data_IF_013712970757
#
_entry.id   IF_013712970757
#
_cell.length_a   1.000
_cell.length_b   1.000
_cell.length_c   1.000
_cell.angle_alpha   90.00
_cell.angle_beta   90.00
_cell.angle_gamma   90.00
#
_symmetry.space_group_name_H-M   'P 1'
#
loop_
_entity.id
_entity.type
_entity.pdbx_description
1 polymer ?
#
# COMPACT_ATOMS: atom_id res chain seq x y z
N UNK A 1 -26.63 35.23 4.87
CA UNK A 1 -25.80 34.29 3.89
C UNK A 1 -25.06 32.75 4.61
N UNK A 2 -24.44 32.89 5.85
CA UNK A 2 -24.23 31.88 6.56
C UNK A 2 -25.24 30.66 6.18
N UNK A 3 -26.51 30.66 6.58
CA UNK A 3 -27.65 30.09 6.73
C UNK A 3 -28.07 29.43 5.41
N UNK A 4 -28.16 30.21 4.35
CA UNK A 4 -28.39 29.97 3.00
C UNK A 4 -27.52 29.42 2.02
N UNK A 5 -25.64 29.48 2.72
CA UNK A 5 -25.36 29.00 1.40
C UNK A 5 -23.54 28.39 2.62
N UNK A 6 -23.19 28.65 3.39
CA UNK A 6 -22.12 28.05 4.13
C UNK A 6 -22.44 26.62 4.65
N UNK A 7 -23.60 26.57 5.33
CA UNK A 7 -24.26 26.14 6.29
C UNK A 7 -24.74 24.89 5.44
N UNK A 8 -25.67 24.62 4.37
CA UNK A 8 -25.60 23.66 3.46
C UNK A 8 -24.33 23.36 2.77
N UNK A 9 -23.21 23.77 2.63
CA UNK A 9 -21.86 23.41 2.20
C UNK A 9 -21.27 22.71 3.18
N UNK A 10 -21.44 23.13 4.43
CA UNK A 10 -20.47 22.65 5.66
C UNK A 10 -21.16 21.12 6.11
N UNK A 11 -22.88 21.08 5.52
CA UNK A 11 -23.65 19.85 6.12
C UNK A 11 -23.21 19.12 5.05
N UNK A 12 -23.40 19.21 3.81
CA UNK A 12 -23.48 18.76 2.77
C UNK A 12 -22.10 17.83 1.86
N UNK A 13 -20.96 18.78 2.79
CA UNK A 13 -19.33 18.38 2.17
C UNK A 13 -18.84 18.70 3.54
N UNK A 14 -19.12 18.32 4.29
CA UNK A 14 -17.81 18.29 5.45
C UNK A 14 -17.07 19.53 5.71
N UNK A 15 -17.17 20.02 5.26
CA UNK A 15 -16.51 21.75 5.37
C UNK A 15 -15.94 21.87 6.52
N UNK A 16 -14.73 22.29 7.14
CA UNK A 16 -14.15 22.04 8.37
C UNK A 16 -13.73 23.06 9.04
N UNK A 17 -14.01 23.20 10.25
CA UNK A 17 -14.74 24.75 10.60
C UNK A 17 -13.93 25.71 10.64
N UNK A 18 -12.61 25.13 10.38
CA UNK A 18 -11.48 26.50 10.30
C UNK A 18 -11.58 26.98 8.50
N UNK A 19 -12.26 26.55 7.71
CA UNK A 19 -12.38 27.33 6.73
C UNK A 19 -13.29 27.76 6.46
N UNK A 20 -14.92 27.26 6.88
CA UNK A 20 -16.21 28.26 6.74
C UNK A 20 -15.82 29.44 8.17
N UNK A 21 -15.11 29.50 8.84
CA UNK A 21 -14.87 30.23 10.31
C UNK A 21 -13.81 31.71 8.76
N UNK A 22 -12.74 31.49 7.95
CA UNK A 22 -12.19 32.45 7.14
C UNK A 22 -13.44 32.80 6.68
N UNK A 23 -13.85 32.20 5.53
CA UNK A 23 -14.89 32.19 4.47
C UNK A 23 -15.82 33.71 5.40
N UNK A 24 -16.39 33.10 6.44
CA UNK A 24 -17.20 34.11 6.76
C UNK A 24 -16.83 35.75 7.31
N UNK A 25 -14.92 35.81 8.00
CA UNK A 25 -15.08 36.71 7.70
C UNK A 25 -14.16 37.33 6.59
N UNK A 26 -13.86 36.96 5.58
CA UNK A 26 -13.51 37.51 4.70
C UNK A 26 -14.66 38.13 4.29
N UNK A 27 -16.23 37.33 3.67
CA UNK A 27 -17.36 38.01 3.48
C UNK A 27 -17.93 39.27 4.46
N UNK A 28 -17.78 39.16 5.44
CA UNK A 28 -18.17 40.11 6.57
C UNK A 28 -16.96 41.78 6.23
N UNK A 29 -15.80 41.53 5.68
CA UNK A 29 -15.18 42.38 5.74
C UNK A 29 -15.60 43.16 4.11
N UNK A 30 -15.64 42.46 3.24
CA UNK A 30 -16.67 42.57 1.85
C UNK A 30 -17.85 42.84 2.16
N UNK A 31 -18.50 43.25 2.84
CA UNK A 31 -20.11 43.63 3.24
C UNK A 31 -19.89 44.96 3.92
N UNK A 32 -19.45 45.21 4.90
CA UNK A 32 -18.53 46.46 5.53
C UNK A 32 -17.39 47.33 4.81
N UNK A 33 -16.80 46.93 3.74
CA UNK A 33 -16.07 47.74 2.86
C UNK A 33 -17.16 48.61 2.13
N UNK A 34 -17.78 47.54 1.33
CA UNK A 34 -19.05 48.48 0.23
C UNK A 34 -20.28 49.03 0.82
N UNK A 35 -20.44 48.62 1.83
CA UNK A 35 -21.19 49.32 2.67
C UNK A 35 -20.83 50.93 2.90
N UNK A 36 -19.42 50.85 3.59
CA UNK A 36 -18.48 52.34 3.92
C UNK A 36 -18.08 53.38 2.44
N UNK A 37 -17.97 52.23 1.50
CA UNK A 37 -17.69 53.25 0.19
C UNK A 37 -19.21 53.57 -0.41
N UNK A 38 -20.51 52.78 -0.36
CA UNK A 38 -21.14 53.39 -0.98
C UNK A 38 -22.25 54.81 -0.06
N UNK A 39 -21.63 54.82 1.43
CA UNK A 39 -22.21 55.37 1.98
C UNK A 39 -21.35 56.80 1.84
N UNK A 40 -20.23 56.77 1.67
CA UNK A 40 -19.57 57.76 1.57
C UNK A 40 -20.29 58.67 0.52
N UNK A 41 -20.44 57.58 -1.13
CA UNK A 41 -21.09 58.64 -2.18
C UNK A 41 -22.31 59.09 -2.07
N UNK A 42 -23.17 58.40 -1.08
CA UNK A 42 -24.31 58.94 -0.71
C UNK A 42 -24.08 60.23 0.50
N UNK A 43 -23.22 60.57 1.13
CA UNK A 43 -23.11 61.67 1.70
C UNK A 43 -22.49 62.59 1.31
N UNK A 44 -21.45 61.92 -0.07
CA UNK A 44 -21.31 63.71 -0.84
C UNK A 44 -22.39 63.82 -1.55
N UNK A 45 -23.21 63.11 -2.12
CA UNK A 45 -24.60 63.60 -2.62
C UNK A 45 -25.45 64.65 -2.18
N UNK A 46 -25.71 63.91 -0.81
CA UNK A 46 -26.82 64.55 -0.01
C UNK A 46 -25.79 66.21 0.17
N UNK A 47 -24.73 66.17 0.28
CA UNK A 47 -23.66 67.40 0.29
C UNK A 47 -23.88 68.36 -0.72
N UNK A 48 -23.50 68.12 -1.86
CA UNK A 48 -24.31 68.66 -2.87
C UNK A 48 -25.52 69.16 -3.20
N UNK A 49 -26.45 68.11 -3.08
CA UNK A 49 -27.80 68.80 -3.03
C UNK A 49 -28.09 69.77 -2.05
N UNK A 50 -27.47 69.90 -1.03
CA UNK A 50 -27.78 70.64 0.27
C UNK A 50 -27.03 71.68 -0.64
N UNK A 51 -25.66 71.71 -0.58
CA UNK A 51 -25.09 72.63 -0.95
C UNK A 51 -25.77 74.01 -2.50
N UNK A 52 -26.77 73.29 -3.38
CA UNK A 52 -27.54 73.65 -4.51
C UNK A 52 -28.62 74.53 -3.93
N UNK A 53 -29.31 73.55 -3.03
CA UNK A 53 -30.21 73.82 -2.46
C UNK A 53 -30.07 75.62 -1.72
N UNK A 54 -29.03 75.27 -0.88
CA UNK A 54 -28.91 76.66 -0.48
C UNK A 54 -28.43 78.12 -1.44
N UNK A 55 -27.34 77.73 -2.19
CA UNK A 55 -27.33 78.51 -3.43
C UNK A 55 -29.03 78.96 -3.75
N UNK A 56 -29.41 77.92 -4.31
CA UNK A 56 -30.82 78.54 -5.07
C UNK A 56 -32.08 79.48 -4.19
N UNK A 57 -32.19 78.68 -3.35
CA UNK A 57 -32.73 79.34 -2.03
C UNK A 57 -32.45 80.86 -2.07
N UNK A 58 -31.54 81.36 -2.33
CA UNK A 58 -30.35 82.38 -1.64
C UNK A 58 -31.20 83.57 -2.93
N UNK A 59 -31.39 82.97 -4.16
CA UNK A 59 -31.83 83.69 -5.38
C UNK A 59 -32.95 83.37 -5.75
N UNK A 60 -33.97 82.96 -4.99
CA UNK A 60 -35.28 83.23 -4.63
C UNK A 60 -36.13 84.02 -4.26
N UNK A 61 -36.69 84.53 -5.28
CA UNK A 61 -37.10 86.24 -4.94
C UNK A 61 -38.93 86.13 -4.67
N UNK A 62 -39.76 85.07 -5.15
CA UNK A 62 -40.92 85.33 -4.92
C UNK A 62 -41.00 83.36 -4.56
N UNK A 63 -42.21 83.46 -3.71
CA UNK A 63 -42.71 82.03 -2.91
C UNK A 63 -43.03 81.14 -3.91
N UNK A 64 -43.49 81.23 -5.31
CA UNK A 64 -43.41 79.54 -6.35
C UNK A 64 -41.91 78.88 -6.66
N UNK A 65 -41.18 80.14 -6.44
CA UNK A 65 -39.34 79.99 -6.71
C UNK A 65 -38.94 78.97 -5.75
N UNK A 66 -39.59 79.46 -4.16
CA UNK A 66 -39.22 78.40 -3.54
C UNK A 66 -39.55 77.62 -3.40
N UNK A 67 -40.95 77.23 -3.61
CA UNK A 67 -41.59 75.77 -3.77
C UNK A 67 -41.20 75.15 -4.48
N UNK A 68 -40.40 75.73 -5.62
CA UNK A 68 -39.89 74.66 -6.46
C UNK A 68 -38.17 74.57 -6.33
N UNK A 69 -37.51 75.43 -5.52
CA UNK A 69 -36.24 74.78 -4.91
C UNK A 69 -36.54 73.83 -3.74
N UNK A 70 -37.38 74.10 -3.14
CA UNK A 70 -37.29 73.57 -2.23
C UNK A 70 -37.93 71.67 -2.49
N UNK A 71 -38.99 71.46 -3.33
CA UNK A 71 -39.49 69.84 -4.11
C UNK A 71 -38.16 70.22 -5.10
N UNK A 72 -37.08 70.80 -5.94
CA UNK A 72 -35.83 69.95 -6.26
C UNK A 72 -35.46 69.23 -5.08
N UNK A 73 -34.97 70.12 -4.14
CA UNK A 73 -33.72 69.83 -3.02
C UNK A 73 -34.55 68.25 -2.38
N UNK A 74 -35.80 68.18 -2.11
CA UNK A 74 -36.64 66.54 -1.76
C UNK A 74 -36.56 65.78 -2.45
N UNK A 75 -36.55 65.74 -4.27
CA UNK A 75 -36.28 64.79 -5.45
C UNK A 75 -34.87 64.30 -5.19
N UNK A 76 -34.02 65.07 -5.01
CA UNK A 76 -32.47 65.03 -5.40
C UNK A 76 -32.30 64.08 -4.03
N UNK A 77 -32.58 64.69 -2.70
CA UNK A 77 -33.04 63.31 -1.59
C UNK A 77 -33.26 62.38 -2.00
N UNK A 78 -34.31 62.05 -2.57
CA UNK A 78 -35.14 61.05 -2.74
C UNK A 78 -34.24 60.10 -3.81
N UNK A 79 -33.42 60.71 -4.74
CA UNK A 79 -33.39 59.97 -5.83
C UNK A 79 -31.78 59.26 -5.47
N UNK A 80 -30.36 60.41 -4.78
CA UNK A 80 -29.44 59.82 -3.88
C UNK A 80 -29.88 59.13 -2.68
N UNK A 81 -31.06 58.97 -1.99
CA UNK A 81 -31.13 57.73 -0.96
C UNK A 81 -31.64 56.07 -2.05
N UNK A 82 -32.19 56.70 -2.84
CA UNK A 82 -33.02 55.35 -4.35
C UNK A 82 -32.03 54.64 -4.72
N UNK A 83 -30.64 55.56 -5.21
CA UNK A 83 -29.56 55.55 -5.84
C UNK A 83 -28.61 54.35 -4.68
N UNK A 84 -27.90 55.30 -3.48
CA UNK A 84 -27.66 54.52 -2.51
C UNK A 84 -28.23 52.97 -1.96
N UNK A 85 -29.50 52.90 -2.16
CA UNK A 85 -30.05 51.76 -2.00
C UNK A 85 -29.84 50.50 -2.76
N UNK A 86 -30.08 51.04 -4.38
CA UNK A 86 -29.36 49.84 -5.43
C UNK A 86 -28.58 49.45 -5.14
N UNK A 87 -26.95 50.21 -4.87
CA UNK A 87 -25.50 50.48 -5.15
C UNK A 87 -25.37 49.80 -4.21
N UNK A 88 -25.97 49.41 -2.64
CA UNK A 88 -26.12 48.62 -1.63
C UNK A 88 -26.45 46.84 -1.98
N UNK A 89 -27.86 47.16 -2.81
CA UNK A 89 -28.05 45.88 -2.46
C UNK A 89 -27.36 45.25 -3.73
N UNK A 90 -27.28 45.71 -5.22
CA UNK A 90 -25.96 45.43 -6.46
C UNK A 90 -24.66 44.84 -6.06
N UNK A 91 -23.79 45.46 -4.68
CA UNK A 91 -22.67 45.13 -3.75
C UNK A 91 -22.89 44.25 -3.52
N UNK A 92 -24.54 43.51 -2.39
CA UNK A 92 -24.26 42.49 -1.95
C UNK A 92 -24.51 41.36 -2.39
N UNK A 93 -25.42 41.36 -3.60
CA UNK A 93 -25.17 40.31 -4.68
C UNK A 93 -23.86 39.91 -5.42
N UNK A 94 -23.35 40.86 -5.60
CA UNK A 94 -21.83 40.36 -6.24
C UNK A 94 -21.58 39.85 -5.15
N UNK A 95 -21.17 40.28 -3.78
CA UNK A 95 -20.60 39.07 -2.75
C UNK A 95 -20.66 37.91 -2.62
N UNK A 96 -22.22 37.55 -2.65
CA UNK A 96 -22.68 36.73 -2.60
C UNK A 96 -22.59 35.95 -4.08
N UNK A 97 -22.42 35.87 -5.57
CA UNK A 97 -21.84 35.14 -6.28
C UNK A 97 -20.85 34.72 -6.00
N UNK A 98 -19.84 35.85 -5.94
CA UNK A 98 -18.28 35.79 -5.38
C UNK A 98 -17.74 34.61 -4.72
N UNK A 99 -18.77 34.53 -3.45
CA UNK A 99 -18.65 33.72 -2.21
C UNK A 99 -18.72 32.12 -2.51
N UNK A 100 -20.31 32.06 -3.51
CA UNK A 100 -20.90 30.81 -4.15
C UNK A 100 -19.62 30.32 -4.74
N UNK A 101 -19.21 31.22 -5.77
CA UNK A 101 -18.11 30.46 -6.75
C UNK A 101 -16.73 29.76 -5.73
N UNK A 102 -16.41 31.00 -4.58
CA UNK A 102 -15.10 30.80 -4.09
C UNK A 102 -15.01 29.40 -3.13
N UNK A 103 -16.42 29.24 -2.50
CA UNK A 103 -17.39 27.55 -1.79
C UNK A 103 -17.00 26.80 -2.61
N UNK A 104 -17.59 26.57 -4.05
CA UNK A 104 -17.24 25.74 -4.63
C UNK A 104 -16.42 25.32 -4.83
N UNK A 105 -15.11 25.72 -5.29
CA UNK A 105 -13.60 25.73 -5.59
C UNK A 105 -13.26 25.40 -4.40
N UNK A 106 -13.22 25.49 -3.12
CA UNK A 106 -12.76 24.96 -1.89
C UNK A 106 -13.01 23.68 -2.21
N UNK A 107 -14.20 23.30 -1.61
CA UNK A 107 -15.01 22.14 -2.12
C UNK A 107 -14.11 21.13 -3.00
N UNK A 108 -14.24 21.83 -4.28
CA UNK A 108 -13.35 20.76 -5.52
C UNK A 108 -11.97 20.65 -4.96
N UNK A 109 -11.46 21.77 -4.77
CA UNK A 109 -10.24 21.43 -3.82
C UNK A 109 -9.91 20.53 -2.98
N UNK A 110 -10.44 20.47 -1.87
CA UNK A 110 -10.36 19.41 -0.51
C UNK A 110 -11.14 18.14 -1.17
N UNK A 111 -12.11 17.82 -2.01
CA UNK A 111 -12.64 16.61 -2.45
C UNK A 111 -11.32 16.03 -3.26
N UNK A 112 -10.44 17.02 -4.38
CA UNK A 112 -9.36 16.59 -5.01
C UNK A 112 -8.23 16.22 -3.93
N UNK A 113 -7.86 17.36 -3.10
CA UNK A 113 -6.39 16.63 -2.02
C UNK A 113 -7.43 15.65 -1.24
N UNK A 114 -8.26 15.20 -0.72
CA UNK A 114 -8.89 14.25 0.09
C UNK A 114 -8.86 12.46 -1.20
N UNK A 115 -9.00 12.70 -2.38
CA UNK A 115 -8.69 11.53 -3.01
C UNK A 115 -7.32 11.39 -3.54
N UNK A 116 -6.44 12.23 -3.26
CA UNK A 116 -4.93 11.46 -3.47
C UNK A 116 -4.56 11.62 -2.12
N UNK A 117 -4.65 11.70 -1.48
CA UNK A 117 -4.61 11.27 0.42
C UNK A 117 -4.45 9.77 0.00
N UNK A 118 -6.02 9.41 0.23
CA UNK A 118 -6.67 8.07 0.18
C UNK A 118 -5.75 7.14 -0.69
N UNK A 119 -5.40 7.51 -2.02
CA UNK A 119 -4.90 7.06 -3.21
C UNK A 119 -3.57 6.64 -2.76
N UNK A 120 -2.57 7.75 -1.90
CA UNK A 120 -1.38 7.71 -1.84
C UNK A 120 -1.05 7.07 -0.58
N UNK A 121 -2.06 6.15 0.18
CA UNK A 121 -2.06 6.07 1.15
C UNK A 121 -2.56 4.64 0.88
N UNK A 122 -3.44 3.68 -0.21
CA UNK A 122 -3.68 2.52 -0.55
C UNK A 122 -2.16 2.33 -1.08
N UNK A 123 -1.41 3.00 -1.83
CA UNK A 123 -0.07 2.94 -2.85
C UNK A 123 0.71 2.53 -1.53
N UNK A 124 1.10 3.38 -0.61
CA UNK A 124 2.09 2.83 0.58
C UNK A 124 1.69 1.63 1.37
N UNK A 125 0.33 1.44 1.56
CA UNK A 125 0.36 0.05 1.88
C UNK A 125 0.51 -1.06 0.93
N UNK A 126 0.44 -0.99 -0.10
CA UNK A 126 0.67 -1.93 -1.35
C UNK A 126 1.99 -1.96 -1.66
N UNK A 127 2.91 -1.02 -1.15
CA UNK A 127 4.12 -1.33 -1.09
C UNK A 127 4.97 -1.84 0.00
N UNK A 128 4.48 -0.80 1.26
CA UNK A 128 5.13 -1.95 2.36
C UNK A 128 4.59 -3.60 2.44
N UNK A 129 3.38 -3.75 1.89
CA UNK A 129 2.58 -5.38 1.25
C UNK A 129 3.92 -5.70 0.72
N UNK A 130 4.25 -5.60 -0.64
CA UNK A 130 5.25 -6.11 -1.62
C UNK A 130 6.81 -5.53 -0.61
N UNK A 131 7.27 -4.96 -0.05
CA UNK A 131 8.50 -5.39 0.53
C UNK A 131 8.34 -6.49 1.79
N UNK A 132 7.54 -6.87 2.36
CA UNK A 132 7.69 -8.03 3.35
C UNK A 132 7.87 -9.11 2.74
N UNK A 133 7.65 -9.08 1.32
CA UNK A 133 7.54 -10.34 0.64
C UNK A 133 8.91 -10.53 -0.03
N UNK A 134 9.71 -9.67 -0.35
CA UNK A 134 10.66 -9.36 -1.18
C UNK A 134 11.79 -11.00 -0.60
N UNK A 135 12.14 -10.67 1.04
CA UNK A 135 12.59 -11.92 1.55
C UNK A 135 12.36 -13.28 1.33
N UNK A 136 11.22 -13.82 1.49
CA UNK A 136 10.31 -15.03 0.79
C UNK A 136 10.63 -15.20 -0.51
N UNK A 137 10.89 -14.05 -1.70
CA UNK A 137 10.76 -14.52 -2.82
C UNK A 137 12.06 -14.89 -3.05
N UNK A 138 13.45 -14.13 -2.74
CA UNK A 138 14.74 -14.16 -2.69
C UNK A 138 14.88 -16.01 -2.24
N UNK A 139 14.25 -15.91 -0.68
CA UNK A 139 14.99 -16.90 -0.42
C UNK A 139 14.56 -18.30 -1.60
N UNK A 140 13.26 -18.55 -2.01
CA UNK A 140 12.82 -19.20 -3.17
C UNK A 140 13.25 -19.07 -4.43
N UNK A 141 13.58 -17.88 -4.95
CA UNK A 141 14.11 -17.89 -6.05
C UNK A 141 15.45 -17.04 -6.20
N UNK A 142 15.65 -16.71 -5.49
CA UNK A 142 16.94 -15.92 -5.52
C UNK A 142 18.18 -16.35 -5.97
N UNK A 143 18.83 -15.85 -7.06
CA UNK A 143 20.04 -16.15 -7.26
C UNK A 143 20.81 -14.57 -7.33
N UNK A 144 22.71 -14.93 -7.38
CA UNK A 144 22.96 -13.83 -7.91
C UNK A 144 23.29 -12.63 -9.22
N UNK A 145 22.06 -13.47 -10.14
CA UNK A 145 22.39 -12.30 -10.89
C UNK A 145 20.44 -11.39 -10.94
N UNK A 146 19.87 -11.98 -10.02
CA UNK A 146 18.43 -10.93 -9.31
C UNK A 146 18.88 -9.92 -9.14
N UNK A 147 18.24 -9.09 -9.37
CA UNK A 147 18.32 -7.23 -9.74
C UNK A 147 16.30 -6.84 -9.84
N UNK A 148 16.64 -5.52 -9.37
CA UNK A 148 15.31 -4.86 -9.64
C UNK A 148 14.73 -5.14 -11.23
N UNK A 149 15.47 -4.75 -12.06
CA UNK A 149 14.47 -5.35 -13.46
C UNK A 149 14.96 -6.14 -14.07
N UNK A 150 14.90 -7.48 -13.39
CA UNK A 150 14.55 -8.55 -14.33
C UNK A 150 13.73 -9.66 -12.53
N UNK A 151 13.42 -8.68 -11.49
CA UNK A 151 12.86 -9.37 -10.41
C UNK A 151 11.82 -10.25 -10.99
N UNK A 152 10.54 -9.65 -11.79
CA UNK A 152 9.55 -10.23 -12.37
C UNK A 152 9.75 -11.41 -13.15
N UNK A 153 10.86 -11.48 -13.52
CA UNK A 153 11.25 -12.41 -14.84
C UNK A 153 11.58 -13.67 -14.55
N UNK A 154 11.58 -14.18 -12.92
CA UNK A 154 12.05 -15.47 -11.91
C UNK A 154 10.31 -16.47 -11.57
N UNK A 155 9.34 -15.75 -12.04
CA UNK A 155 8.10 -16.69 -12.13
C UNK A 155 7.61 -16.04 -12.98
N UNK A 156 6.23 -17.07 -13.63
CA UNK A 156 5.03 -16.36 -13.91
C UNK A 156 4.18 -15.68 -13.13
N UNK A 157 3.42 -14.99 -14.36
CA UNK A 157 2.56 -13.73 -13.34
C UNK A 157 1.42 -13.91 -11.90
N UNK A 158 0.76 -15.51 -12.52
CA UNK A 158 0.23 -16.01 -11.22
C UNK A 158 0.64 -16.38 -9.95
N UNK A 159 2.18 -16.46 -9.60
CA UNK A 159 3.12 -17.19 -8.85
C UNK A 159 3.53 -15.49 -8.83
N UNK A 160 4.02 -14.80 -9.12
CA UNK A 160 4.43 -13.77 -8.71
C UNK A 160 3.30 -12.83 -8.06
N UNK A 161 2.09 -12.46 -8.15
CA UNK A 161 0.78 -12.03 -7.74
C UNK A 161 0.62 -13.21 -6.64
N UNK A 162 0.41 -14.18 -6.62
CA UNK A 162 0.19 -15.12 -4.96
C UNK A 162 1.28 -14.76 -4.30
N UNK A 163 2.52 -14.59 -4.82
CA UNK A 163 3.42 -14.25 -3.72
C UNK A 163 3.91 -12.83 -3.11
N UNK A 164 3.92 -11.76 -4.12
CA UNK A 164 3.88 -10.70 -4.09
C UNK A 164 3.22 -9.06 -3.55
N UNK A 165 1.64 -10.29 -3.73
CA UNK A 165 -0.10 -9.58 -3.57
C UNK A 165 0.30 -8.28 -4.40
N UNK A 166 0.91 -8.35 -5.62
CA UNK A 166 1.58 -7.27 -6.50
C UNK A 166 0.86 -8.11 -8.21
N UNK A 167 0.03 -7.29 -8.85
CA UNK A 167 0.31 -8.16 -10.06
C UNK A 167 1.94 -7.52 -11.20
N UNK A 168 2.17 -8.32 -11.87
CA UNK A 168 3.57 -8.11 -12.32
C UNK A 168 3.51 -6.81 -13.60
N UNK A 169 2.09 -6.69 -14.26
CA UNK A 169 2.10 -5.39 -14.98
C UNK A 169 1.80 -4.32 -13.93
N UNK A 170 1.53 -3.76 -12.45
CA UNK A 170 1.51 -3.01 -12.08
C UNK A 170 3.11 -2.95 -10.81
N UNK A 171 3.69 -3.95 -11.19
CA UNK A 171 5.37 -4.20 -10.57
C UNK A 171 6.20 -3.20 -11.72
N UNK A 172 5.93 -3.46 -12.85
CA UNK A 172 6.36 -3.07 -13.93
C UNK A 172 6.51 -1.25 -14.27
N UNK A 173 4.70 -1.23 -14.16
CA UNK A 173 4.33 0.46 -14.20
C UNK A 173 4.82 1.13 -13.36
N UNK A 174 5.04 0.70 -12.36
CA UNK A 174 5.68 1.32 -10.61
C UNK A 174 6.66 1.39 -10.93
N UNK A 175 7.78 0.16 -11.64
CA UNK A 175 9.50 0.17 -11.75
C UNK A 175 9.47 1.54 -12.94
N UNK A 176 9.31 1.23 -14.28
CA UNK A 176 9.53 1.77 -15.16
C UNK A 176 9.04 3.09 -16.04
N UNK A 177 7.68 3.15 -15.46
CA UNK A 177 6.75 4.21 -15.44
C UNK A 177 5.60 3.90 -17.01
N UNK A 178 5.35 4.60 -17.54
CA UNK A 178 4.68 4.49 -18.72
C UNK A 178 3.16 5.65 -18.68
N UNK A 179 2.34 5.18 -19.89
CA UNK A 179 1.02 5.76 -20.38
C UNK A 179 0.14 4.91 -19.60
N UNK A 180 -0.75 5.85 -19.08
CA UNK A 180 -2.42 5.02 -18.77
C UNK A 180 -3.56 5.77 -18.78
N UNK A 181 -4.48 5.29 -18.83
CA UNK A 181 -6.23 5.69 -18.96
C UNK A 181 -6.68 5.36 -17.00
N UNK A 182 -7.68 5.82 -16.72
CA UNK A 182 -8.69 5.98 -16.01
C UNK A 182 -10.00 5.44 -16.65
N UNK A 183 -10.33 4.07 -16.76
CA UNK A 183 -11.74 4.07 -16.62
C UNK A 183 -12.67 4.06 -16.13
N UNK A 184 -14.22 3.90 -16.56
CA UNK A 184 -15.06 4.70 -16.20
C UNK A 184 -15.65 4.18 -14.84
N UNK A 185 -14.85 2.71 -14.78
CA UNK A 185 -14.91 2.16 -13.53
C UNK A 185 -14.16 2.36 -12.32
N UNK A 186 -12.80 2.72 -12.28
CA UNK A 186 -11.80 3.50 -11.76
C UNK A 186 -10.90 2.81 -11.84
N UNK A 187 -10.81 2.14 -12.86
CA UNK A 187 -9.54 0.84 -13.00
C UNK A 187 -8.58 1.44 -13.66
N UNK A 188 -7.35 1.00 -14.13
CA UNK A 188 -6.27 1.66 -14.57
C UNK A 188 -5.61 0.72 -15.49
N UNK A 189 -6.29 1.44 -17.04
CA UNK A 189 -5.46 0.90 -17.96
C UNK A 189 -3.77 1.46 -18.94
N UNK A 190 -3.34 0.65 -18.65
CA UNK A 190 -2.09 0.46 -19.08
C UNK A 190 -1.80 0.85 -20.62
N UNK A 191 -1.38 1.55 -21.34
CA UNK A 191 -1.15 1.83 -23.17
C UNK A 191 0.55 1.10 -23.01
N UNK A 192 0.46 0.30 -24.37
CA UNK A 192 1.44 0.56 -24.87
C UNK A 192 1.92 1.39 -26.25
N UNK A 193 2.75 1.53 -26.65
CA UNK A 193 3.37 2.50 -27.45
C UNK A 193 2.78 2.81 -28.80
N UNK A 194 1.82 1.40 -29.12
CA UNK A 194 0.47 1.55 -30.39
C UNK A 194 -0.57 1.92 -30.01
N UNK A 195 -0.69 1.58 -28.62
CA UNK A 195 -2.08 2.89 -28.08
C UNK A 195 -2.33 4.32 -28.00
N UNK A 196 -0.79 4.92 -27.21
CA UNK A 196 -0.81 6.22 -26.91
C UNK A 196 -1.51 7.19 -27.97
N UNK A 197 -1.51 7.03 -29.49
CA UNK A 197 -1.82 7.76 -30.15
C UNK A 197 -3.47 7.54 -30.75
N UNK A 198 -4.61 6.53 -30.19
CA UNK A 198 -5.36 6.38 -29.80
C UNK A 198 -5.76 6.64 -29.05
N UNK A 199 -5.20 7.34 -27.89
CA UNK A 199 -5.93 7.92 -26.64
C UNK A 199 -5.05 9.10 -26.12
N UNK A 200 -5.39 10.37 -26.32
CA UNK A 200 -5.30 11.87 -26.15
C UNK A 200 -5.40 12.14 -24.77
N UNK A 201 -6.38 11.53 -24.09
CA UNK A 201 -6.22 11.57 -22.71
C UNK A 201 -5.59 10.81 -21.96
N UNK A 202 -4.30 10.01 -22.40
CA UNK A 202 -3.74 9.38 -21.96
C UNK A 202 -2.63 9.86 -21.33
N UNK A 203 -2.46 9.83 -20.09
CA UNK A 203 -1.48 10.28 -18.34
C UNK A 203 -0.25 9.64 -18.72
N UNK A 204 0.89 10.24 -18.03
CA UNK A 204 1.90 9.79 -18.12
C UNK A 204 2.36 9.53 -16.93
N UNK A 205 2.94 8.76 -15.93
CA UNK A 205 3.81 8.34 -15.37
C UNK A 205 5.01 7.85 -14.99
N UNK A 206 6.26 8.59 -14.46
CA UNK A 206 7.63 8.53 -14.26
C UNK A 206 7.89 7.09 -14.19
N UNK A 207 7.30 6.12 -13.49
CA UNK A 207 7.79 4.95 -12.42
C UNK A 207 8.99 5.67 -11.32
N UNK A 208 9.64 5.08 -11.63
CA UNK A 208 10.79 5.27 -10.32
C UNK A 208 10.66 5.04 -8.70
N UNK A 209 9.17 4.31 -8.58
CA UNK A 209 9.42 4.40 -6.95
C UNK A 209 9.83 3.25 -6.47
N UNK A 210 10.75 2.52 -6.87
CA UNK A 210 11.79 1.76 -6.24
C UNK A 210 13.05 2.36 -6.60
N UNK A 211 13.63 2.54 -5.17
CA UNK A 211 15.48 2.72 -5.21
C UNK A 211 16.32 1.35 -5.95
N UNK A 212 16.78 1.57 -7.35
CA UNK A 212 17.57 0.78 -7.94
C UNK A 212 18.58 -0.18 -7.04
N UNK A 213 19.01 0.91 -6.71
CA UNK A 213 20.65 0.99 -5.61
C UNK A 213 20.24 0.09 -4.66
N UNK A 214 19.55 0.60 -3.45
CA UNK A 214 18.80 0.42 -2.64
C UNK A 214 18.42 -1.37 -2.65
N UNK A 215 17.38 -1.80 -3.83
CA UNK A 215 16.60 -2.75 -4.15
C UNK A 215 18.02 -3.93 -4.27
N UNK A 216 18.55 -3.75 -5.18
CA UNK A 216 19.88 -4.31 -5.53
C UNK A 216 21.16 -4.95 -4.37
N UNK A 217 20.84 -3.59 -3.63
CA UNK A 217 21.81 -4.15 -2.49
C UNK A 217 21.63 -4.87 -1.21
N UNK A 218 19.71 -5.00 -1.33
CA UNK A 218 19.06 -5.40 -0.06
C UNK A 218 18.91 -6.92 -1.24
N UNK A 219 18.84 -7.34 -1.93
CA UNK A 219 18.98 -8.32 -2.51
C UNK A 219 20.76 -9.10 -2.59
N UNK A 220 21.37 -8.96 -2.78
CA UNK A 220 23.09 -9.15 -2.33
C UNK A 220 22.72 -9.65 -0.90
N UNK A 221 22.82 -8.29 0.31
CA UNK A 221 22.52 -8.55 1.66
C UNK A 221 22.14 -9.86 1.79
N UNK A 222 20.72 -9.95 1.35
CA UNK A 222 19.94 -10.91 2.14
C UNK A 222 20.67 -12.29 1.41
N UNK A 223 20.83 -12.37 -0.13
CA UNK A 223 21.58 -13.70 -0.49
C UNK A 223 23.22 -13.64 0.34
N UNK A 224 23.87 -13.10 0.31
CA UNK A 224 25.02 -13.22 1.68
C UNK A 224 24.92 -13.71 2.70
N UNK A 225 24.00 -13.31 3.88
CA UNK A 225 23.31 -13.67 4.76
C UNK A 225 22.60 -15.23 4.60
N UNK A 226 21.88 -15.42 3.54
CA UNK A 226 21.71 -16.78 3.12
C UNK A 226 22.95 -17.49 3.37
N UNK A 227 23.64 -17.29 2.47
CA UNK A 227 24.64 -18.20 2.09
C UNK A 227 25.58 -18.26 3.80
N UNK A 228 25.52 -17.54 4.70
CA UNK A 228 26.37 -17.73 5.73
C UNK A 228 25.80 -18.13 6.45
N UNK A 229 24.25 -18.44 6.61
CA UNK A 229 23.44 -18.63 7.68
C UNK A 229 22.66 -20.36 7.16
N UNK A 230 23.17 -20.49 6.17
CA UNK A 230 22.67 -22.04 5.58
C UNK A 230 23.17 -23.02 6.18
N UNK A 231 24.30 -23.12 6.72
CA UNK A 231 24.92 -23.95 7.33
C UNK A 231 24.00 -24.72 8.69
N UNK A 232 22.99 -25.15 8.78
CA UNK A 232 22.18 -25.69 10.11
C UNK A 232 22.92 -26.59 11.13
N UNK A 233 24.05 -27.19 10.37
CA UNK A 233 24.98 -28.39 11.19
C UNK A 233 25.64 -27.49 12.15
N UNK A 234 26.63 -25.96 11.64
CA UNK A 234 27.31 -25.14 12.68
C UNK A 234 26.54 -24.67 13.63
N UNK A 235 26.74 -25.09 15.00
CA UNK A 235 25.80 -24.89 16.35
C UNK A 235 26.40 -23.62 16.99
N UNK A 236 27.75 -22.98 16.10
CA UNK A 236 27.98 -21.73 16.51
C UNK A 236 27.01 -20.54 15.95
N UNK A 237 26.14 -20.43 15.26
CA UNK A 237 25.63 -19.91 14.63
C UNK A 237 24.13 -19.60 15.82
N UNK A 238 24.61 -17.73 15.72
CA UNK A 238 23.22 -17.83 16.80
C UNK A 238 22.02 -17.31 16.49
N UNK A 239 22.10 -16.65 14.86
CA UNK A 239 21.37 -16.20 13.96
C UNK A 239 20.51 -17.63 13.16
N UNK A 240 19.58 -17.20 12.73
CA UNK A 240 18.51 -17.95 11.67
C UNK A 240 18.32 -17.22 10.56
N UNK A 241 18.28 -17.98 9.22
CA UNK A 241 18.04 -16.86 8.20
C UNK A 241 16.53 -16.46 8.24
N UNK A 242 15.36 -16.93 8.77
CA UNK A 242 13.90 -16.22 8.86
C UNK A 242 14.00 -15.72 9.83
N UNK A 243 14.87 -15.26 10.42
CA UNK A 243 14.63 -14.03 11.54
C UNK A 243 14.87 -12.52 10.56
N UNK A 244 15.17 -12.83 9.39
CA UNK A 244 15.43 -11.82 8.24
C UNK A 244 14.56 -11.82 7.51
N UNK A 245 13.02 -12.97 7.73
CA UNK A 245 12.18 -13.14 7.17
C UNK A 245 10.80 -12.30 7.38
N UNK A 246 10.35 -11.22 7.15
CA UNK A 246 9.26 -10.74 7.64
C UNK A 246 7.87 -11.62 8.20
N UNK A 247 7.42 -11.62 9.32
CA UNK A 247 6.08 -12.23 9.25
C UNK A 247 4.88 -11.52 8.42
N UNK A 248 4.04 -12.58 6.94
CA UNK A 248 3.29 -12.37 6.34
C UNK A 248 2.20 -12.35 6.75
N UNK A 249 0.97 -11.60 6.33
CA UNK A 249 -0.45 -11.71 6.20
C UNK A 249 -1.09 -12.89 6.22
N UNK A 250 0.00 -13.59 5.74
CA UNK A 250 -0.77 -15.12 5.10
C UNK A 250 -0.49 -16.23 5.67
N UNK A 251 -0.44 -16.81 6.73
CA UNK A 251 -0.09 -17.61 7.46
C UNK A 251 1.76 -18.24 7.38
N UNK A 252 2.11 -17.34 7.24
CA UNK A 252 3.83 -17.91 6.95
C UNK A 252 4.53 -17.24 8.22
N UNK A 253 3.88 -17.70 9.52
CA UNK A 253 4.85 -17.69 10.63
C UNK A 253 6.16 -18.62 10.66
N UNK A 254 7.14 -18.58 10.82
CA UNK A 254 8.47 -19.31 10.87
C UNK A 254 8.31 -19.77 12.36
N UNK A 255 8.32 -21.37 12.54
CA UNK A 255 8.42 -21.48 14.48
C UNK A 255 10.13 -20.92 14.62
N UNK A 256 10.21 -20.15 15.86
CA UNK A 256 11.43 -20.15 15.79
C UNK A 256 12.07 -21.50 16.39
N UNK A 257 13.70 -21.76 16.11
CA UNK A 257 14.38 -22.41 16.08
C UNK A 257 14.29 -23.47 17.25
N UNK A 258 14.67 -22.39 17.93
CA UNK A 258 14.62 -23.06 19.79
C UNK A 258 13.45 -24.09 19.76
N UNK A 259 12.59 -23.20 19.56
CA UNK A 259 10.94 -24.13 19.95
C UNK A 259 11.28 -25.32 18.59
N UNK A 260 11.58 -25.56 17.60
CA UNK A 260 11.09 -26.72 16.82
C UNK A 260 12.53 -27.50 17.17
N UNK A 261 13.37 -27.14 17.78
CA UNK A 261 14.50 -27.73 18.46
C UNK A 261 14.01 -28.53 20.15
N UNK A 262 13.00 -27.81 20.70
CA UNK A 262 12.07 -28.41 21.84
C UNK A 262 11.30 -29.10 21.10
N UNK A 263 10.53 -29.42 20.09
CA UNK A 263 9.57 -30.05 19.50
C UNK A 263 9.56 -30.86 19.22
N UNK A 264 10.74 -31.13 18.40
CA UNK A 264 12.45 -32.58 18.11
C UNK A 264 12.85 -33.82 18.73
N UNK A 265 12.95 -32.57 20.33
CA UNK A 265 13.76 -33.40 21.43
C UNK A 265 12.12 -34.28 22.01
N UNK A 266 10.99 -33.80 22.26
CA UNK A 266 9.89 -34.46 22.41
C UNK A 266 10.07 -36.09 21.82
N UNK A 267 10.15 -36.38 20.57
CA UNK A 267 9.89 -37.49 19.48
C UNK A 267 11.04 -38.65 20.69
N UNK A 268 11.80 -37.88 20.51
CA UNK A 268 12.99 -38.73 21.30
C UNK A 268 12.61 -39.29 22.57
N UNK A 269 11.72 -38.45 23.69
CA UNK A 269 11.65 -38.90 24.72
C UNK A 269 10.01 -39.64 25.02
N UNK A 270 9.20 -39.68 23.60
CA UNK A 270 8.10 -40.33 23.55
C UNK A 270 8.31 -42.11 22.68
N UNK A 271 9.60 -41.76 22.19
CA UNK A 271 9.75 -43.03 21.65
C UNK A 271 12.26 -43.03 21.27
N UNK A 272 12.31 -43.30 22.60
CA UNK A 272 13.83 -43.08 22.90
C UNK A 272 14.33 -44.19 22.01
N UNK A 273 15.62 -43.20 21.34
CA UNK A 273 16.44 -44.05 20.24
C UNK A 273 16.24 -43.90 19.21
N UNK A 274 14.59 -43.43 18.59
CA UNK A 274 14.35 -43.37 17.52
C UNK A 274 15.27 -42.54 16.30
N UNK A 275 16.20 -41.82 17.00
CA UNK A 275 17.02 -41.35 16.19
C UNK A 275 18.40 -42.27 15.70
N UNK A 276 18.68 -43.00 16.53
CA UNK A 276 19.49 -44.43 16.24
C UNK A 276 18.98 -46.05 15.12
N UNK A 277 17.47 -45.37 14.89
CA UNK A 277 17.51 -46.52 14.29
C UNK A 277 17.76 -45.96 12.66
N UNK A 278 18.39 -46.80 11.65
CA UNK A 278 18.42 -46.29 10.49
C UNK A 278 17.38 -47.06 9.72
N UNK A 279 16.23 -47.31 9.85
CA UNK A 279 15.20 -47.42 9.00
C UNK A 279 13.78 -46.96 9.78
N UNK A 280 14.21 -46.08 10.94
CA UNK A 280 12.58 -45.45 11.13
C UNK A 280 12.76 -43.81 10.25
N UNK A 281 11.48 -43.41 10.01
CA UNK A 281 10.99 -42.20 9.40
C UNK A 281 10.24 -41.67 10.15
N UNK A 282 10.64 -40.48 9.14
CA UNK A 282 9.86 -39.10 9.98
C UNK A 282 9.23 -38.22 9.62
N UNK A 283 8.36 -37.95 9.05
CA UNK A 283 7.29 -36.99 7.77
C UNK A 283 6.84 -35.61 8.88
N UNK A 284 7.00 -34.50 7.92
CA UNK A 284 6.57 -33.57 8.39
C UNK A 284 5.59 -33.13 7.19
N UNK A 285 4.08 -33.19 7.80
CA UNK A 285 2.92 -33.33 6.93
C UNK A 285 2.70 -32.10 6.27
N UNK A 286 3.41 -30.67 6.86
CA UNK A 286 2.94 -29.52 6.64
C UNK A 286 4.24 -28.59 7.06
N UNK A 287 5.48 -28.83 6.21
CA UNK A 287 6.65 -28.14 6.03
C UNK A 287 6.26 -26.93 5.89
N UNK A 288 6.96 -25.73 6.66
CA UNK A 288 6.97 -24.33 6.50
C UNK A 288 8.46 -23.91 6.00
N UNK A 289 9.35 -23.53 6.78
CA UNK A 289 11.05 -23.34 7.06
C UNK A 289 11.60 -24.38 6.51
N UNK A 290 11.46 -25.80 6.66
CA UNK A 290 11.90 -26.65 6.86
C UNK A 290 12.85 -26.98 8.28
N UNK A 291 12.34 -26.22 9.54
CA UNK A 291 13.48 -26.57 10.82
C UNK A 291 13.04 -27.74 11.34
N UNK A 292 12.19 -28.01 11.47
CA UNK A 292 11.40 -29.85 12.02
C UNK A 292 12.69 -30.46 11.17
N UNK A 293 12.81 -30.77 10.17
CA UNK A 293 13.53 -31.46 9.02
C UNK A 293 14.78 -31.26 9.65
N UNK A 294 15.51 -30.46 9.11
CA UNK A 294 16.83 -29.63 9.71
C UNK A 294 16.91 -30.14 11.07
N UNK A 295 16.36 -29.94 12.43
CA UNK A 295 16.38 -31.06 13.40
C UNK A 295 16.47 -32.20 13.77
N UNK A 296 15.49 -32.68 12.93
CA UNK A 296 15.66 -34.25 12.76
C UNK A 296 16.84 -34.69 12.01
N UNK A 297 17.18 -34.41 10.43
CA UNK A 297 18.40 -34.60 9.89
C UNK A 297 19.69 -34.36 11.02
N UNK A 298 19.87 -33.36 11.85
CA UNK A 298 20.91 -33.12 12.92
C UNK A 298 21.12 -34.18 13.63
N UNK A 299 20.20 -34.68 14.33
CA UNK A 299 19.97 -35.76 15.14
C UNK A 299 20.85 -37.10 14.21
N UNK A 300 19.70 -37.48 13.23
CA UNK A 300 20.39 -38.62 12.54
C UNK A 300 22.14 -38.76 12.42
N UNK A 301 22.40 -37.49 11.51
CA UNK A 301 23.39 -37.57 10.91
C UNK A 301 24.59 -37.69 12.46
N UNK A 302 24.51 -36.98 13.39
CA UNK A 302 25.17 -37.09 14.71
C UNK A 302 24.74 -38.62 15.55
N UNK A 303 23.93 -39.36 15.31
CA UNK A 303 23.98 -40.92 15.79
C UNK A 303 24.76 -41.41 15.78
N UNK A 304 25.68 -41.80 16.79
CA UNK A 304 26.41 -43.13 16.87
C UNK A 304 26.37 -44.46 16.07
N UNK A 305 25.18 -44.79 15.64
CA UNK A 305 24.63 -46.18 15.37
C UNK A 305 24.85 -45.29 13.73
N UNK A 306 24.33 -44.78 13.04
CA UNK A 306 24.34 -43.94 12.18
C UNK A 306 25.38 -43.67 11.26
N UNK A 307 26.09 -43.33 12.23
CA UNK A 307 27.54 -43.15 12.01
C UNK A 307 28.21 -44.60 11.73
N UNK A 308 28.00 -45.62 12.40
CA UNK A 308 28.56 -46.73 12.14
C UNK A 308 28.28 -47.79 10.99
N UNK A 309 26.70 -47.43 10.84
CA UNK A 309 26.46 -47.87 9.82
C UNK A 309 27.34 -47.56 8.32
N UNK A 310 27.20 -46.27 8.28
CA UNK A 310 27.25 -44.98 6.95
C UNK A 310 28.70 -44.28 7.73
N UNK A 311 29.65 -44.62 7.25
CA UNK A 311 31.11 -43.83 8.18
C UNK A 311 31.07 -42.81 6.85
N UNK A 312 31.08 -42.63 5.96
CA UNK A 312 31.26 -41.66 4.59
C UNK A 312 29.70 -40.77 5.06
N UNK A 313 30.19 -39.34 5.05
CA UNK A 313 29.12 -38.10 5.48
C UNK A 313 28.14 -38.21 4.19
N UNK A 314 28.60 -37.97 3.18
CA UNK A 314 27.61 -38.11 1.67
C UNK A 314 27.18 -39.32 1.24
N UNK A 315 27.00 -40.92 2.18
CA UNK A 315 26.60 -41.96 1.95
C UNK A 315 25.49 -41.73 3.10
N UNK A 316 26.18 -41.28 4.06
CA UNK A 316 24.98 -41.04 5.49
C UNK A 316 24.01 -39.73 4.97
N UNK A 317 24.14 -38.75 4.64
CA UNK A 317 23.51 -37.53 4.48
C UNK A 317 22.44 -38.43 3.62
N UNK A 318 23.15 -39.25 2.21
CA UNK A 318 22.18 -39.66 0.95
C UNK A 318 21.31 -40.34 1.36
N UNK A 319 21.38 -41.32 2.69
CA UNK A 319 20.44 -42.39 3.35
C UNK A 319 19.12 -41.53 4.12
N UNK A 320 19.82 -40.31 4.63
CA UNK A 320 18.58 -40.16 5.75
C UNK A 320 18.00 -39.21 4.54
N UNK A 321 18.07 -38.58 3.90
CA UNK A 321 17.57 -37.78 2.88
C UNK A 321 16.24 -38.47 1.93
N UNK A 322 16.74 -39.46 1.00
CA UNK A 322 16.51 -40.43 0.31
C UNK A 322 15.44 -41.71 1.49
N UNK A 323 15.88 -41.92 2.28
CA UNK A 323 15.12 -42.85 3.08
C UNK A 323 14.42 -42.62 4.50
N UNK A 324 15.05 -41.54 5.09
CA UNK A 324 14.69 -41.22 6.35
C UNK A 324 13.48 -40.09 6.70
N UNK A 325 14.07 -39.22 5.84
CA UNK A 325 13.12 -38.07 5.94
C UNK A 325 11.79 -37.61 5.16
N UNK A 326 10.84 -37.21 5.63
CA UNK A 326 10.08 -36.80 3.89
C UNK A 326 9.09 -35.39 4.96
N UNK A 327 8.72 -34.92 3.70
CA UNK A 327 7.82 -33.07 3.81
C UNK A 327 6.90 -33.23 2.96
N UNK A 328 5.79 -32.71 3.57
CA UNK A 328 5.09 -31.91 2.30
C UNK A 328 5.03 -30.51 2.55
N UNK A 329 5.16 -29.51 1.18
CA UNK A 329 4.81 -28.26 1.47
C UNK A 329 3.52 -27.94 1.02
N UNK A 330 2.79 -26.78 1.59
CA UNK A 330 1.29 -26.61 0.93
C UNK A 330 1.21 -25.53 -0.81
N UNK A 331 2.27 -25.34 -0.44
CA UNK A 331 2.35 -23.74 -1.68
C UNK A 331 4.04 -24.52 -2.22
N UNK A 332 3.98 -23.88 -3.87
CA UNK A 332 5.21 -23.58 -4.34
C UNK A 332 5.96 -23.11 -3.82
N UNK A 333 5.96 -21.62 -3.59
CA UNK A 333 6.72 -21.23 -2.96
C UNK A 333 7.06 -21.46 -1.32
N UNK A 334 6.59 -21.93 -0.23
CA UNK A 334 6.80 -22.89 0.55
C UNK A 334 8.16 -24.02 0.34
N UNK A 335 7.55 -24.84 -0.40
CA UNK A 335 8.27 -25.73 -1.17
C UNK A 335 9.43 -25.39 -1.45
N UNK A 336 9.85 -24.96 -1.90
CA UNK A 336 11.21 -23.82 -2.82
C UNK A 336 12.12 -23.20 -1.16
N UNK A 337 11.00 -22.49 -0.19
CA UNK A 337 11.75 -22.12 0.89
C UNK A 337 12.34 -23.04 1.54
N UNK A 338 11.89 -23.98 2.10
CA UNK A 338 12.40 -25.26 2.74
C UNK A 338 13.24 -25.81 2.29
N UNK A 339 13.17 -26.33 0.85
CA UNK A 339 14.04 -27.14 -0.18
C UNK A 339 15.42 -26.48 -0.31
N UNK A 340 15.23 -25.21 -0.73
CA UNK A 340 16.62 -24.20 -0.68
C UNK A 340 17.53 -24.11 0.87
N UNK A 341 16.23 -24.51 2.16
CA UNK A 341 16.83 -23.92 3.45
C UNK A 341 17.52 -25.93 3.77
N UNK A 342 17.33 -26.62 3.41
CA UNK A 342 17.16 -28.12 3.71
C UNK A 342 18.39 -28.42 2.97
N UNK A 343 18.33 -28.02 2.01
CA UNK A 343 19.41 -28.55 0.92
C UNK A 343 20.55 -27.49 0.71
N UNK A 344 20.34 -26.26 1.43
CA UNK A 344 21.31 -25.20 0.92
C UNK A 344 22.54 -25.42 1.60
N UNK A 345 22.78 -26.20 2.80
CA UNK A 345 23.71 -26.19 3.75
C UNK A 345 25.21 -26.12 2.73
N UNK A 346 25.63 -27.06 1.63
CA UNK A 346 26.28 -27.18 0.69
C UNK A 346 26.29 -27.21 -0.57
N UNK A 347 26.76 -26.89 -1.65
CA UNK A 347 26.71 -26.91 -3.06
C UNK A 347 26.59 -28.15 -3.31
N UNK A 348 26.76 -29.42 -3.46
CA UNK A 348 27.04 -30.15 -3.76
C UNK A 348 25.20 -31.24 -3.06
N UNK A 349 24.72 -30.60 -1.88
CA UNK A 349 24.08 -31.21 -1.37
C UNK A 349 22.44 -30.82 -2.00
N UNK A 350 22.21 -30.17 -3.09
CA UNK A 350 21.15 -29.69 -4.09
C UNK A 350 20.78 -31.02 -5.00
N UNK A 351 21.59 -31.63 -5.23
CA UNK A 351 21.85 -33.42 -6.11
C UNK A 351 21.49 -34.05 -5.41
N UNK A 352 20.98 -34.14 -3.85
CA UNK A 352 20.52 -35.37 -3.58
C UNK A 352 19.37 -35.37 -3.31
N UNK A 353 18.49 -36.97 -4.20
CA UNK A 353 17.52 -37.28 -3.90
C UNK A 353 17.16 -37.09 -2.66
N UNK A 354 15.23 -36.83 -2.67
CA UNK A 354 14.89 -36.28 -1.53
C UNK A 354 13.11 -36.65 -1.43
N UNK A 355 12.64 -36.76 -0.55
CA UNK A 355 11.33 -37.16 -0.10
C UNK A 355 10.58 -36.02 -0.18
N UNK A 356 11.09 -34.73 -0.27
CA UNK A 356 10.04 -33.63 -0.10
C UNK A 356 9.06 -33.11 -1.55
N UNK A 357 7.94 -32.97 -1.06
CA UNK A 357 6.74 -32.82 -2.30
C UNK A 357 5.50 -31.73 -2.19
N UNK A 358 5.74 -30.89 -2.83
CA UNK A 358 4.82 -29.92 -2.92
C UNK A 358 3.23 -30.43 -2.85
N UNK A 359 2.33 -30.43 -1.58
CA UNK A 359 1.49 -31.25 -1.68
C UNK A 359 0.64 -29.98 -0.10
N UNK A 360 -0.76 -29.84 -0.64
CA UNK A 360 -1.48 -28.97 0.39
C UNK A 360 -1.98 -30.66 1.47
N UNK A 361 -1.32 -30.89 2.37
CA UNK A 361 -1.82 -32.39 3.50
C UNK A 361 -3.02 -31.97 3.64
N UNK A 362 -3.38 -30.88 4.36
CA UNK A 362 -4.79 -30.29 4.96
C UNK A 362 -6.06 -31.18 4.38
N UNK A 363 -6.55 -30.87 3.22
CA UNK A 363 -7.73 -31.20 2.55
C UNK A 363 -7.53 -33.06 2.67
N UNK A 364 -6.53 -33.91 2.51
CA UNK A 364 -6.57 -34.99 2.98
C UNK A 364 -6.75 -35.68 4.22
N UNK A 365 -6.25 -34.54 5.25
CA UNK A 365 -6.17 -35.15 6.64
C UNK A 365 -7.42 -34.99 6.98
N UNK A 366 -8.49 -33.82 6.71
CA UNK A 366 -9.64 -33.58 6.95
C UNK A 366 -10.86 -34.56 6.07
N UNK A 367 -10.00 -35.28 5.38
CA UNK A 367 -11.24 -35.84 4.38
C UNK A 367 -10.87 -37.52 5.30
N UNK A 368 -9.90 -37.46 5.81
CA UNK A 368 -9.11 -39.18 6.56
C UNK A 368 -8.72 -39.66 5.26
N UNK A 369 -7.93 -39.45 4.12
CA UNK A 369 -7.15 -40.06 2.92
C UNK A 369 -5.94 -39.82 2.99
N UNK A 370 -5.69 -38.54 4.18
CA UNK A 370 -3.58 -38.70 4.20
C UNK A 370 -3.26 -39.96 3.83
N UNK A 371 -3.39 -41.28 4.68
CA UNK A 371 -2.63 -42.04 4.70
C UNK A 371 -2.50 -42.66 3.22
N UNK A 372 -3.84 -42.64 2.40
CA UNK A 372 -3.53 -43.44 1.23
C UNK A 372 -3.25 -42.55 -0.03
N UNK A 373 -2.84 -41.33 0.51
CA UNK A 373 -2.15 -39.85 -0.24
C UNK A 373 -0.79 -40.20 0.07
N UNK A 374 -0.15 -40.49 1.43
CA UNK A 374 1.15 -40.46 1.33
C UNK A 374 1.69 -41.75 0.79
N UNK A 375 0.76 -43.36 0.75
CA UNK A 375 1.12 -44.87 0.16
C UNK A 375 1.22 -44.55 -1.25
N UNK A 376 0.51 -43.06 -1.81
CA UNK A 376 0.76 -43.24 -3.18
C UNK A 376 1.61 -42.10 -3.93
N UNK A 377 2.17 -41.13 -2.68
CA UNK A 377 3.26 -40.01 -3.22
C UNK A 377 5.06 -40.70 -2.95
N UNK A 378 4.58 -41.99 -1.52
CA UNK A 378 6.32 -42.66 -1.26
C UNK A 378 5.89 -43.65 -1.17
N UNK A 379 5.02 -44.67 -1.32
CA UNK A 379 4.68 -46.15 -1.23
C UNK A 379 5.43 -46.91 -2.48
N UNK A 380 5.87 -46.36 -3.50
CA UNK A 380 6.24 -47.03 -4.71
C UNK A 380 7.73 -47.22 -4.67
N UNK A 381 8.78 -46.54 -3.45
CA UNK A 381 10.19 -46.99 -3.77
C UNK A 381 10.14 -47.87 -2.50
N UNK A 382 9.43 -49.07 -2.65
CA UNK A 382 9.77 -50.74 -1.75
C UNK A 382 9.49 -51.82 -2.77
N UNK A 383 9.59 -51.38 -3.55
CA UNK A 383 10.23 -52.53 -4.66
C UNK A 383 11.25 -52.12 -5.62
N UNK A 384 12.59 -52.00 -4.75
CA UNK A 384 13.49 -52.24 -5.50
C UNK A 384 14.46 -52.85 -4.98
#
# INVERSE_FOLDING_TARGET
MKEAYIKPAEDSYQLKPSVSKKLESKINEQIENTFKEKKADYEHQIRIAKAEHDENLAKATTQEAVQQVEKKHSDDLANAFKSFTSDVQAGIEAIKEESKIASVQHFEKAQAEEKKKSVEEDVRKHLRGFSRTIPSFIMAYGDDKMRLQNFDDYTDDDVFLAVTSIEEKDFRFLRDGGYYIELSDGTTKYLDDSEISSHPDAKYFEGHLFDEVVFDDSIKEFLRKKKELNNYFDESLKEDIFDYIPPQRTNQIYVPKNIAKKMVDLLEQEDPGCYDDPDKTFIDTYMKSGLYITEIVKRLYNSPVIKEKFPDDKDRLKHIFEKQVYGLAPTKIIYLIAINFILGFDENSQTIKHNFRCLDAVPYAMDGTLSEKLDELFGGNNNA
#
